data_IF_427957604683
#
_entry.id   IF_427957604683
#
_cell.length_a   1.000
_cell.length_b   1.000
_cell.length_c   1.000
_cell.angle_alpha   90.00
_cell.angle_beta   90.00
_cell.angle_gamma   90.00
#
_symmetry.space_group_name_H-M   'P 1'
#
loop_
_entity.id
_entity.type
_entity.pdbx_description
1 polymer ?
#
# COMPACT_ATOMS: atom_id res chain seq x y z
N UNK A 1 8.79 6.24 -21.03
CA UNK A 1 8.32 4.84 -20.70
C UNK A 1 8.37 5.04 -19.55
N UNK A 2 6.94 5.07 -18.54
CA UNK A 2 6.72 5.45 -17.29
C UNK A 2 7.04 4.22 -16.42
N UNK A 3 8.22 4.02 -15.84
CA UNK A 3 8.48 3.08 -15.02
C UNK A 3 7.73 3.33 -13.68
N UNK A 4 6.66 2.43 -13.33
CA UNK A 4 5.82 2.43 -12.32
C UNK A 4 6.67 1.52 -11.85
N UNK A 5 7.03 1.45 -10.37
CA UNK A 5 7.45 0.81 -9.41
C UNK A 5 6.88 -0.12 -9.06
N UNK A 6 5.71 -0.08 -8.78
CA UNK A 6 4.78 -1.56 -8.59
C UNK A 6 3.54 -1.50 -9.89
N UNK A 7 3.43 -2.72 -10.17
CA UNK A 7 2.48 -2.68 -11.18
C UNK A 7 1.00 -2.47 -10.67
N UNK A 8 0.04 -2.48 -11.76
CA UNK A 8 -1.44 -2.19 -11.05
C UNK A 8 -1.98 -3.89 -10.80
N UNK A 9 -0.99 -5.18 -11.72
CA UNK A 9 -1.43 -6.08 -11.55
C UNK A 9 -0.51 -7.05 -10.17
N UNK A 10 0.25 -6.46 -9.88
CA UNK A 10 0.52 -6.76 -8.85
C UNK A 10 -0.19 -6.41 -7.74
N UNK A 11 -0.46 -5.34 -7.47
CA UNK A 11 -1.12 -4.62 -6.21
C UNK A 11 -2.60 -5.34 -6.42
N UNK A 12 -3.01 -5.61 -7.72
CA UNK A 12 -4.44 -6.42 -7.54
C UNK A 12 -4.44 -7.75 -6.94
N UNK A 13 -3.39 -8.53 -7.25
CA UNK A 13 -2.52 -9.95 -6.76
C UNK A 13 -2.23 -9.92 -4.78
N UNK A 14 -1.92 -8.74 -4.72
CA UNK A 14 -2.06 -8.91 -3.44
C UNK A 14 -3.37 -8.00 -2.36
N UNK A 15 -4.47 -8.11 -3.64
CA UNK A 15 -6.28 -7.57 -2.67
C UNK A 15 -5.95 -6.25 -2.72
N UNK A 16 -5.39 -5.29 -3.34
CA UNK A 16 -5.52 -3.79 -3.40
C UNK A 16 -6.77 -3.93 -4.36
N UNK A 17 -7.59 -2.44 -3.77
CA UNK A 17 -8.45 -1.72 -4.77
C UNK A 17 -8.20 -0.81 -5.06
N UNK A 18 -8.44 -1.21 -6.43
CA UNK A 18 -8.24 0.30 -7.43
C UNK A 18 -9.47 1.36 -6.81
N UNK A 19 -9.25 2.50 -7.10
CA UNK A 19 -9.49 3.53 -6.45
C UNK A 19 -9.66 4.66 -7.71
N UNK A 20 -11.00 5.57 -8.08
CA UNK A 20 -10.90 6.42 -9.16
C UNK A 20 -11.18 8.25 -8.04
N UNK A 21 -10.21 9.13 -7.44
CA UNK A 21 -10.87 9.86 -7.34
C UNK A 21 -10.91 11.22 -8.22
N UNK A 22 -9.51 11.67 -7.65
CA UNK A 22 -8.74 13.19 -8.67
C UNK A 22 -7.77 12.35 -9.17
N UNK A 23 -7.21 11.06 -8.84
CA UNK A 23 -6.25 10.58 -9.47
C UNK A 23 -6.46 8.98 -9.35
N UNK A 24 -5.40 8.09 -10.15
CA UNK A 24 -5.74 6.70 -10.27
C UNK A 24 -4.92 6.47 -9.02
N UNK A 25 -5.54 5.61 -8.14
CA UNK A 25 -4.99 5.05 -6.50
C UNK A 25 -5.07 3.90 -6.38
N UNK A 26 -4.51 2.94 -5.64
CA UNK A 26 -4.92 1.92 -5.21
C UNK A 26 -4.70 1.51 -3.27
N UNK A 27 -5.97 1.07 -2.91
CA UNK A 27 -5.69 0.72 -1.35
C UNK A 27 -5.81 -0.47 -1.23
N UNK A 28 -5.22 -0.67 0.25
CA UNK A 28 -5.38 -1.89 1.25
C UNK A 28 -5.73 -1.46 2.83
N UNK A 29 -6.72 -2.42 3.33
CA UNK A 29 -6.65 -2.47 5.13
C UNK A 29 -5.88 -3.11 5.33
N UNK A 30 -4.52 -3.08 6.64
CA UNK A 30 -4.55 -4.47 6.76
C UNK A 30 -4.98 -4.32 8.60
N UNK A 31 -5.69 -5.20 9.00
CA UNK A 31 -6.67 -5.53 10.32
C UNK A 31 -7.25 -4.30 10.27
N UNK A 32 -8.37 -4.89 10.56
CA UNK A 32 -9.64 -3.75 10.91
C UNK A 32 -10.49 -4.32 12.67
N UNK A 33 -9.29 -4.60 13.27
CA UNK A 33 -9.60 -4.79 14.88
C UNK A 33 -8.74 -4.20 15.62
N UNK A 34 -8.44 -3.34 15.22
CA UNK A 34 -7.36 -2.47 15.74
C UNK A 34 -7.02 -0.77 15.29
N UNK A 35 -5.37 -0.18 15.71
CA UNK A 35 -5.33 0.84 14.57
C UNK A 35 -4.68 -0.04 13.36
N UNK A 36 -5.73 0.18 12.39
CA UNK A 36 -5.85 -0.60 11.59
C UNK A 36 -4.67 0.12 10.45
N UNK A 37 -4.05 -0.57 10.05
CA UNK A 37 -2.93 0.26 8.60
C UNK A 37 -3.29 0.09 7.25
N UNK A 38 -3.94 1.68 6.60
CA UNK A 38 -4.43 1.66 5.42
C UNK A 38 -3.14 2.05 4.50
N UNK A 39 -3.05 1.52 3.80
CA UNK A 39 -1.77 1.89 2.63
C UNK A 39 -2.49 2.48 1.55
N UNK A 40 -2.23 3.12 0.69
CA UNK A 40 -2.32 4.04 -0.20
C UNK A 40 -1.13 3.94 -1.46
N UNK A 41 -1.23 3.23 -2.61
CA UNK A 41 -0.47 3.14 -3.80
C UNK A 41 -0.70 4.54 -4.67
N UNK A 42 -0.03 5.49 -5.09
CA UNK A 42 -0.24 6.28 -5.83
C UNK A 42 0.95 5.98 -7.27
N UNK A 43 0.57 7.13 -8.34
CA UNK A 43 1.22 6.59 -9.23
C UNK A 43 3.36 6.97 -8.72
N UNK A 44 3.73 5.82 -8.86
CA UNK A 44 5.11 6.12 -8.21
C UNK A 44 4.89 6.20 -6.50
N UNK A 45 4.44 6.40 -5.73
CA UNK A 45 4.05 6.61 -4.71
C UNK A 45 3.82 5.79 -3.42
N UNK A 46 4.64 5.70 -2.77
CA UNK A 46 3.32 4.74 -1.38
C UNK A 46 3.15 5.60 -0.26
N UNK A 47 2.65 5.72 0.29
CA UNK A 47 1.82 6.01 1.97
C UNK A 47 1.58 4.57 2.47
N UNK A 48 1.35 5.55 3.96
CA UNK A 48 0.71 4.37 5.01
C UNK A 48 0.06 5.71 5.95
N UNK A 49 -0.91 5.13 6.66
CA UNK A 49 -1.82 5.20 7.58
C UNK A 49 -1.76 4.70 8.64
N UNK A 50 -1.53 4.49 9.76
CA UNK A 50 -1.44 3.90 11.03
C UNK A 50 -2.91 4.33 12.32
N UNK A 51 -3.95 4.03 11.75
CA UNK A 51 -5.10 4.13 13.03
C UNK A 51 -5.14 5.55 12.53
N UNK A 52 -5.49 6.56 14.19
CA UNK A 52 -6.07 8.04 13.45
C UNK A 52 -4.61 8.76 13.33
N UNK A 53 -3.37 7.76 13.10
CA UNK A 53 -2.05 8.64 13.02
C UNK A 53 -1.83 9.45 11.22
N UNK A 54 -0.93 10.33 11.36
CA UNK A 54 -0.10 10.88 10.31
C UNK A 54 0.33 10.01 9.27
N UNK A 55 -0.02 10.22 7.97
CA UNK A 55 0.49 9.61 6.90
C UNK A 55 1.65 9.50 6.58
N UNK A 56 2.32 8.44 6.63
CA UNK A 56 3.62 8.54 6.44
C UNK A 56 3.96 8.08 5.41
N UNK A 57 5.54 8.37 4.31
CA UNK A 57 5.09 7.89 3.41
C UNK A 57 6.42 7.16 3.41
N UNK A 58 6.31 6.22 2.38
CA UNK A 58 7.04 4.83 2.12
C UNK A 58 7.96 4.92 0.85
N UNK A 59 9.70 5.08 0.79
CA UNK A 59 10.21 4.56 -0.25
C UNK A 59 10.47 2.72 -0.54
N UNK A 60 9.88 2.77 -1.78
CA UNK A 60 9.84 1.18 -2.33
C UNK A 60 10.13 1.29 -3.55
N UNK A 61 11.02 0.87 -3.90
CA UNK A 61 11.85 0.88 -5.18
C UNK A 61 11.30 -0.12 -6.19
N UNK A 62 10.64 -1.46 -5.48
CA UNK A 62 10.37 -2.49 -6.57
C UNK A 62 9.21 -3.62 -5.70
N UNK A 63 8.57 -4.61 -6.46
CA UNK A 63 7.46 -4.92 -6.12
C UNK A 63 8.19 -6.45 -4.85
N UNK A 64 9.66 -6.34 -4.86
CA UNK A 64 9.96 -7.51 -3.84
C UNK A 64 10.32 -6.73 -2.96
N UNK A 65 10.27 -5.65 -2.58
CA UNK A 65 10.59 -4.99 -1.15
C UNK A 65 8.94 -4.59 -0.87
N UNK A 66 8.39 -3.79 -1.27
CA UNK A 66 6.80 -3.95 -1.32
C UNK A 66 6.07 -5.35 -0.46
N UNK A 67 6.43 -6.49 -1.30
CA UNK A 67 5.54 -7.50 -0.98
C UNK A 67 6.72 -8.18 0.85
N UNK A 68 8.06 -7.70 0.79
CA UNK A 68 8.25 -7.82 1.96
C UNK A 68 7.71 -6.93 3.13
N UNK A 69 7.32 -5.79 2.71
CA UNK A 69 6.92 -4.98 3.79
C UNK A 69 5.17 -5.03 4.17
N UNK A 70 4.86 -5.38 2.97
CA UNK A 70 3.57 -6.16 3.50
C UNK A 70 3.27 -7.52 3.74
N UNK A 71 4.01 -8.18 4.32
CA UNK A 71 4.15 -9.28 4.94
C UNK A 71 4.87 -9.11 6.43
N UNK A 72 5.85 -7.91 6.86
CA UNK A 72 6.16 -7.73 7.46
C UNK A 72 4.86 -6.70 8.84
N UNK A 73 3.87 -6.11 8.10
CA UNK A 73 3.04 -5.32 8.77
C UNK A 73 1.84 -6.58 8.93
N UNK A 74 1.42 -7.56 7.68
CA UNK A 74 0.67 -8.84 8.05
C UNK A 74 1.04 -9.50 9.12
N UNK A 75 2.10 -9.65 9.51
CA UNK A 75 2.22 -10.26 10.95
C UNK A 75 2.86 -9.90 12.33
N UNK A 76 3.17 -8.18 11.98
CA UNK A 76 2.90 -7.09 13.11
C UNK A 76 1.39 -6.99 13.91
N UNK A 77 0.10 -6.95 12.73
CA UNK A 77 -1.10 -6.97 13.15
C UNK A 77 -1.65 -8.56 13.74
N UNK A 78 -0.79 -9.68 13.71
CA UNK A 78 -1.41 -10.75 14.01
C UNK A 78 -1.91 -11.23 15.53
#
# INVERSE_FOLDING_TARGET
MNNQTLSSQFLLKEGFLKKESDEEYYESTICSNGPGVTIYVYNNSVSMVIGSSREQKLSVNNENQFSELLQTLKNSFK
#
